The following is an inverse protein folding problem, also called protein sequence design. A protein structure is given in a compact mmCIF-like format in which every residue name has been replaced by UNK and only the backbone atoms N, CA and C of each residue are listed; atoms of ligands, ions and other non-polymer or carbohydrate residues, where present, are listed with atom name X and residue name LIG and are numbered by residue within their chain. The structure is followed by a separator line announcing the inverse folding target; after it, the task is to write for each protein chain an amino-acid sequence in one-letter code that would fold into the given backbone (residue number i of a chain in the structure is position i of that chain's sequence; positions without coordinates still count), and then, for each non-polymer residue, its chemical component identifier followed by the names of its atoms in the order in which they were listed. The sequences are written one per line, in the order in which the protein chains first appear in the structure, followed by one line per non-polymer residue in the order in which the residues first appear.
data_IF_932758868777
#
_entry.id   IF_932758868777
#
_cell.length_a   1.000
_cell.length_b   1.000
_cell.length_c   1.000
_cell.angle_alpha   90.00
_cell.angle_beta   90.00
_cell.angle_gamma   90.00
#
_symmetry.space_group_name_H-M   'P 1'
#
loop_
_entity.id
_entity.type
_entity.pdbx_description
1 polymer ?
#
# COMPACT_ATOMS: atom_id res chain seq x y z
N UNK A 1 65.29 48.98 42.54
CA UNK A 1 64.97 50.35 42.95
C UNK A 1 63.69 50.97 42.12
N UNK A 2 63.03 51.68 43.48
CA UNK A 2 61.47 52.16 43.19
C UNK A 2 60.12 51.40 43.53
N UNK A 3 59.72 51.02 44.46
CA UNK A 3 58.63 51.01 45.24
C UNK A 3 57.29 51.80 44.43
N UNK A 4 56.13 51.65 44.34
CA UNK A 4 55.46 52.26 44.54
C UNK A 4 53.80 51.43 44.96
N UNK A 5 52.76 51.96 45.64
CA UNK A 5 52.17 51.86 46.64
C UNK A 5 51.47 51.15 46.18
N UNK A 6 50.18 50.37 47.42
CA UNK A 6 48.90 49.82 47.46
C UNK A 6 48.21 50.70 47.95
N UNK A 7 46.85 50.73 47.17
CA UNK A 7 46.04 51.25 47.05
C UNK A 7 44.94 50.37 47.68
N UNK A 8 44.15 50.60 48.89
CA UNK A 8 43.17 49.67 49.50
C UNK A 8 41.75 50.33 49.22
N UNK A 9 41.00 49.60 48.07
CA UNK A 9 39.71 49.93 48.45
C UNK A 9 38.68 48.67 49.44
N UNK A 10 38.18 49.87 49.70
CA UNK A 10 36.79 49.15 50.34
C UNK A 10 35.58 48.60 49.78
N UNK A 11 35.23 47.43 50.64
CA UNK A 11 33.78 47.04 49.94
C UNK A 11 32.47 47.82 50.65
N UNK A 12 32.03 47.89 49.54
CA UNK A 12 31.02 48.21 50.05
C UNK A 12 29.75 47.29 49.95
N UNK A 13 29.21 46.68 50.98
CA UNK A 13 28.24 45.01 50.98
C UNK A 13 27.13 46.34 50.55
N UNK A 14 25.94 45.75 48.96
CA UNK A 14 24.95 46.23 48.91
C UNK A 14 23.94 45.29 49.19
N UNK A 15 23.35 45.06 50.39
CA UNK A 15 22.19 44.21 50.49
C UNK A 15 21.07 44.27 49.36
N UNK A 16 21.30 43.47 48.18
CA UNK A 16 20.15 43.60 47.59
C UNK A 16 19.05 42.44 47.90
N UNK A 17 17.33 43.01 48.20
CA UNK A 17 16.68 42.42 48.94
C UNK A 17 16.24 41.18 47.34
N UNK A 18 15.97 40.03 46.94
CA UNK A 18 15.39 39.71 45.90
C UNK A 18 13.75 39.54 46.74
N UNK A 19 13.24 40.29 45.94
CA UNK A 19 11.67 39.83 45.53
C UNK A 19 11.50 38.59 45.33
N UNK A 20 11.33 37.70 45.73
CA UNK A 20 10.62 36.56 45.02
C UNK A 20 9.69 36.90 43.51
N UNK A 21 9.91 36.99 42.33
CA UNK A 21 8.45 37.08 41.58
C UNK A 21 8.26 35.70 41.33
N UNK A 22 7.17 35.46 41.92
CA UNK A 22 6.50 34.00 41.77
C UNK A 22 5.71 34.30 40.06
N UNK A 23 6.42 33.91 38.82
CA UNK A 23 5.60 34.27 38.26
C UNK A 23 4.81 32.60 37.97
N UNK A 24 3.73 32.97 37.70
CA UNK A 24 2.51 32.41 37.88
C UNK A 24 2.40 31.49 36.34
N UNK A 25 2.59 30.01 36.25
CA UNK A 25 2.59 29.29 35.34
C UNK A 25 1.12 29.42 34.47
N UNK A 26 1.03 29.65 33.61
CA UNK A 26 -0.24 29.48 32.55
C UNK A 26 -0.19 28.23 32.54
N UNK A 27 -1.35 27.91 32.84
CA UNK A 27 -1.74 26.13 32.45
C UNK A 27 -1.52 26.02 31.05
N UNK A 28 -1.20 24.98 30.70
CA UNK A 28 -1.04 25.12 28.80
C UNK A 28 -2.67 24.81 28.45
N UNK A 29 -2.84 25.42 27.52
CA UNK A 29 -3.95 25.40 26.63
C UNK A 29 -4.68 23.68 26.51
N UNK A 30 -5.75 23.75 26.93
CA UNK A 30 -6.76 22.49 27.06
C UNK A 30 -6.49 22.11 25.60
N UNK A 31 -6.00 20.97 25.33
CA UNK A 31 -6.14 19.75 24.10
C UNK A 31 -7.26 20.39 23.20
N UNK A 32 -7.20 20.89 22.26
CA UNK A 32 -8.15 21.57 21.29
C UNK A 32 -8.80 20.08 20.56
N UNK A 33 -10.29 19.84 21.17
CA UNK A 33 -10.74 18.50 20.82
C UNK A 33 -10.30 18.24 19.07
N UNK A 34 -9.84 17.07 19.11
CA UNK A 34 -9.75 16.43 17.66
C UNK A 34 -11.09 15.99 17.01
N UNK A 35 -11.27 16.45 16.09
CA UNK A 35 -12.59 16.48 15.21
C UNK A 35 -12.95 14.70 15.32
N UNK A 36 -13.53 14.06 16.62
CA UNK A 36 -14.07 12.84 16.14
C UNK A 36 -14.63 12.42 14.74
N UNK A 37 -13.90 11.97 13.75
CA UNK A 37 -14.73 11.54 12.55
C UNK A 37 -16.17 11.09 12.87
N UNK A 38 -16.99 11.02 12.35
CA UNK A 38 -18.08 10.77 12.26
C UNK A 38 -18.36 9.33 11.28
N UNK A 39 -18.69 7.96 11.99
CA UNK A 39 -18.68 6.93 10.64
C UNK A 39 -18.93 6.96 9.69
N UNK A 40 -18.88 6.91 8.26
CA UNK A 40 -19.08 6.65 7.24
C UNK A 40 -20.17 6.21 7.01
N UNK A 41 -21.32 7.09 6.64
CA UNK A 41 -22.53 6.42 5.96
C UNK A 41 -22.89 5.07 4.75
N UNK A 42 -23.24 4.01 4.55
CA UNK A 42 -23.22 3.44 3.81
C UNK A 42 -22.95 3.81 2.46
N UNK A 43 -22.31 3.02 1.58
CA UNK A 43 -21.58 3.57 0.39
C UNK A 43 -20.56 5.04 0.35
N UNK A 44 -20.52 5.88 1.57
CA UNK A 44 -20.19 7.08 1.52
C UNK A 44 -18.39 6.82 1.20
N UNK A 45 -17.80 7.43 0.48
CA UNK A 45 -16.23 7.45 0.54
C UNK A 45 -16.04 8.72 0.43
N UNK A 46 -14.75 9.16 1.39
CA UNK A 46 -13.75 9.83 1.99
C UNK A 46 -12.31 10.18 1.91
N UNK A 47 -12.21 11.07 0.88
CA UNK A 47 -10.31 11.19 0.49
C UNK A 47 -9.77 11.49 1.68
N UNK A 48 -9.32 11.14 1.93
CA UNK A 48 -8.32 11.69 3.24
C UNK A 48 -7.01 12.53 2.70
N UNK A 49 -6.46 12.68 2.02
CA UNK A 49 -5.33 13.33 1.09
C UNK A 49 -4.04 12.33 0.23
N UNK A 50 -3.24 12.69 -0.18
CA UNK A 50 -1.98 12.27 -0.75
C UNK A 50 -1.17 11.66 0.92
N UNK A 51 -0.83 10.31 0.66
CA UNK A 51 -0.09 9.37 1.16
C UNK A 51 1.34 9.62 1.00
N UNK A 52 1.86 8.82 -0.03
CA UNK A 52 2.90 9.13 -0.66
C UNK A 52 3.26 9.33 -2.29
N UNK A 53 4.40 9.80 -2.34
CA UNK A 53 4.71 10.23 -3.81
C UNK A 53 5.02 12.13 -3.77
N UNK A 54 4.45 12.31 -4.82
CA UNK A 54 4.39 13.48 -5.50
C UNK A 54 3.71 14.62 -4.50
N UNK A 55 4.21 15.67 -4.04
CA UNK A 55 3.65 16.67 -2.67
C UNK A 55 3.49 16.44 -1.58
N UNK A 56 4.23 14.98 -0.96
CA UNK A 56 4.71 14.71 0.33
C UNK A 56 5.50 14.49 0.75
N UNK A 57 5.51 14.43 2.39
CA UNK A 57 6.75 14.06 3.17
C UNK A 57 7.56 12.77 2.92
N UNK A 58 7.10 11.83 1.92
CA UNK A 58 8.43 10.74 1.42
C UNK A 58 9.06 11.47 0.68
N UNK A 59 9.24 12.12 0.34
CA UNK A 59 10.22 13.57 -0.11
C UNK A 59 11.82 13.53 0.50
N UNK A 60 11.27 13.78 2.04
CA UNK A 60 12.00 13.74 2.97
C UNK A 60 12.92 12.54 3.60
N UNK A 61 12.60 11.34 3.03
CA UNK A 61 12.62 10.19 2.56
C UNK A 61 13.76 9.73 1.29
N UNK A 62 13.93 10.74 0.65
CA UNK A 62 14.42 10.86 -0.53
C UNK A 62 13.80 9.85 -1.71
N UNK A 63 11.84 9.90 -1.56
CA UNK A 63 11.23 9.38 -2.48
C UNK A 63 10.26 11.01 -2.88
N UNK A 64 10.61 11.32 -3.72
CA UNK A 64 9.24 12.31 -4.06
C UNK A 64 8.59 12.04 -5.03
N UNK A 65 8.50 10.74 -5.90
CA UNK A 65 7.34 10.43 -6.36
C UNK A 65 7.64 9.00 -6.72
N UNK A 66 5.96 7.76 -6.41
CA UNK A 66 5.89 7.00 -6.03
C UNK A 66 4.64 6.37 -6.27
N UNK A 67 4.78 4.80 -6.59
CA UNK A 67 3.40 4.81 -6.92
C UNK A 67 2.65 3.16 -6.39
N UNK A 68 1.98 2.49 -6.67
CA UNK A 68 1.48 1.70 -5.93
C UNK A 68 1.99 0.91 -4.76
N UNK A 69 2.27 1.37 -3.01
CA UNK A 69 2.63 0.98 -2.30
C UNK A 69 1.40 0.10 -1.26
N UNK A 70 1.57 -1.08 -1.41
CA UNK A 70 0.95 -2.84 -0.92
C UNK A 70 1.57 -2.70 0.42
N UNK A 71 0.67 -3.18 1.17
CA UNK A 71 1.45 -2.94 2.79
C UNK A 71 1.35 -4.36 3.01
N UNK A 72 2.84 -4.47 4.01
CA UNK A 72 3.24 -5.95 4.14
C UNK A 72 3.34 -5.59 6.04
N UNK A 73 2.74 -6.57 6.38
CA UNK A 73 2.81 -6.34 7.82
C UNK A 73 3.22 -7.53 8.88
N UNK A 74 3.82 -6.93 9.72
CA UNK A 74 5.01 -7.91 10.28
C UNK A 74 4.40 -7.04 12.17
N UNK A 75 4.64 -8.16 13.02
CA UNK A 75 4.20 -7.96 14.72
C UNK A 75 4.65 -6.88 14.84
N UNK A 76 6.02 -5.89 14.62
CA UNK A 76 6.30 -5.08 15.49
C UNK A 76 6.81 -3.82 14.29
N UNK A 77 6.52 -3.72 13.16
CA UNK A 77 6.68 -3.12 12.00
C UNK A 77 5.84 -3.52 10.70
N UNK A 78 5.74 -1.91 10.03
CA UNK A 78 4.75 -2.25 8.82
C UNK A 78 5.37 -1.74 7.57
N UNK A 79 4.89 -1.66 6.42
CA UNK A 79 6.34 -1.69 5.55
C UNK A 79 5.06 -1.45 4.47
N UNK A 80 5.35 -0.32 3.38
CA UNK A 80 4.24 0.06 2.11
C UNK A 80 5.36 -0.86 0.78
N UNK A 81 5.51 -1.24 0.30
CA UNK A 81 5.92 -1.81 -1.06
C UNK A 81 5.66 -1.12 -2.05
N UNK A 82 6.38 0.04 -2.18
CA UNK A 82 5.76 0.99 -4.04
C UNK A 82 6.95 0.26 -4.88
N UNK A 83 6.26 0.42 -6.04
CA UNK A 83 6.32 0.41 -7.53
C UNK A 83 7.71 1.12 -7.91
N UNK A 84 7.77 1.87 -9.07
CA UNK A 84 8.60 2.66 -9.59
C UNK A 84 8.74 4.39 -8.72
N UNK A 85 9.69 4.38 -8.34
CA UNK A 85 10.01 5.42 -7.12
C UNK A 85 11.29 6.48 -7.75
N UNK A 86 10.79 7.75 -7.35
CA UNK A 86 11.97 8.74 -8.12
C UNK A 86 12.19 9.27 -6.60
N UNK A 87 13.51 9.78 -6.95
CA UNK A 87 14.23 10.92 -5.84
C UNK A 87 13.34 12.39 -6.33
N UNK A 88 13.13 12.87 -7.49
CA UNK A 88 12.58 14.13 -8.00
C UNK A 88 10.71 14.12 -7.84
N UNK A 89 10.23 15.59 -7.80
CA UNK A 89 8.79 15.36 -7.84
C UNK A 89 8.42 14.51 -8.92
N UNK A 90 8.48 13.99 -9.90
CA UNK A 90 7.40 13.44 -10.86
C UNK A 90 8.69 12.19 -11.58
N UNK A 91 7.87 11.67 -12.25
CA UNK A 91 8.37 10.50 -13.10
C UNK A 91 9.87 11.17 -13.79
N UNK A 92 10.63 9.75 -14.03
CA UNK A 92 11.89 10.31 -14.68
C UNK A 92 12.89 11.16 -13.76
N UNK A 93 12.08 11.76 -13.14
CA UNK A 93 13.38 13.19 -11.96
C UNK A 93 14.19 12.81 -11.38
N UNK A 94 15.28 13.22 -11.04
CA UNK A 94 16.17 12.39 -9.73
C UNK A 94 16.94 11.00 -10.17
N UNK A 95 17.14 10.44 -9.10
CA UNK A 95 17.17 8.97 -9.21
C UNK A 95 16.04 7.97 -8.67
N UNK A 96 16.34 6.59 -10.08
CA UNK A 96 15.17 5.98 -10.05
C UNK A 96 15.39 4.67 -9.12
N UNK A 97 14.59 3.97 -8.58
CA UNK A 97 14.28 3.13 -7.63
C UNK A 97 13.24 2.35 -7.90
N UNK A 98 13.44 0.91 -8.00
CA UNK A 98 12.03 0.06 -8.27
C UNK A 98 12.59 -1.63 -7.60
N UNK A 99 12.00 -2.11 -6.97
CA UNK A 99 10.82 -1.50 -5.64
C UNK A 99 11.70 -0.99 -4.70
N UNK A 100 10.91 0.33 -4.17
CA UNK A 100 10.95 0.42 -2.26
C UNK A 100 10.06 -0.18 -1.25
N UNK A 101 10.66 -0.12 -0.36
CA UNK A 101 9.73 -0.22 0.84
C UNK A 101 10.05 1.03 1.87
N UNK A 102 8.34 2.10 1.93
CA UNK A 102 8.60 3.27 2.85
C UNK A 102 8.50 1.94 4.26
N UNK A 103 8.85 2.71 5.76
CA UNK A 103 8.35 2.55 6.95
C UNK A 103 7.16 3.27 7.28
N UNK A 104 6.22 2.52 7.72
CA UNK A 104 5.20 3.13 7.85
C UNK A 104 4.92 3.38 9.90
N UNK A 105 4.86 4.58 10.00
CA UNK A 105 4.19 4.76 11.47
C UNK A 105 3.02 3.97 11.89
N UNK A 106 3.54 3.11 12.55
CA UNK A 106 1.92 2.20 13.08
C UNK A 106 1.50 2.87 13.98
N UNK A 107 1.36 3.81 14.49
CA UNK A 107 0.90 4.58 15.84
C UNK A 107 -0.48 5.84 14.36
N UNK A 108 0.22 5.66 13.34
CA UNK A 108 -0.51 6.92 12.07
C UNK A 108 -1.03 6.04 11.36
N UNK A 109 -1.65 4.64 10.94
CA UNK A 109 -2.39 4.11 10.74
C UNK A 109 -3.83 4.15 10.75
N UNK A 110 -4.24 4.56 11.77
CA UNK A 110 -6.02 4.86 12.47
C UNK A 110 -5.75 6.63 12.27
N UNK A 111 -4.81 7.50 11.92
CA UNK A 111 -5.29 9.16 12.01
C UNK A 111 -5.59 9.36 11.15
N UNK A 112 -6.83 10.36 11.44
CA UNK A 112 -7.63 10.66 10.39
C UNK A 112 -6.85 12.17 9.37
N UNK A 113 -5.56 12.16 9.82
CA UNK A 113 -4.61 12.95 8.75
C UNK A 113 -4.07 12.43 8.16
N UNK A 114 -3.87 11.14 7.79
CA UNK A 114 -3.17 9.75 7.05
C UNK A 114 -2.41 9.67 7.59
N UNK A 115 -1.72 8.17 6.74
CA UNK A 115 -0.57 7.54 7.12
C UNK A 115 0.90 8.41 7.31
N UNK A 116 1.66 8.57 7.96
CA UNK A 116 2.90 8.61 8.47
C UNK A 116 3.83 7.90 7.79
N UNK A 117 5.09 7.89 7.46
CA UNK A 117 6.67 7.18 7.39
C UNK A 117 7.58 7.74 8.04
N UNK A 118 8.22 6.67 8.42
CA UNK A 118 9.69 7.22 9.49
C UNK A 118 10.75 6.75 8.41
N UNK A 119 10.44 6.18 7.24
CA UNK A 119 11.73 5.89 6.74
C UNK A 119 11.30 5.20 5.29
N UNK A 120 12.69 4.73 4.78
CA UNK A 120 12.67 3.51 3.50
C UNK A 120 13.82 2.55 3.60
N UNK A 121 13.35 1.50 2.38
CA UNK A 121 14.51 0.95 2.60
C UNK A 121 14.50 0.73 0.97
N UNK A 122 15.74 0.40 0.37
CA UNK A 122 15.51 0.26 -1.11
C UNK A 122 16.77 1.17 -2.03
N UNK A 123 16.69 2.43 -1.52
CA UNK A 123 17.48 3.35 -1.94
C UNK A 123 19.26 3.23 -1.77
N UNK A 124 19.40 2.90 -0.81
CA UNK A 124 20.98 2.59 -0.39
C UNK A 124 22.04 1.62 -1.33
N UNK A 125 20.64 0.47 -0.95
CA UNK A 125 20.78 -1.29 -1.46
C UNK A 125 19.07 -1.87 -2.43
N UNK A 126 19.49 -1.86 -3.24
CA UNK A 126 18.67 -2.67 -4.01
C UNK A 126 17.63 -3.39 -3.05
N UNK A 127 16.17 -3.12 -3.18
CA UNK A 127 15.22 -3.84 -2.24
C UNK A 127 15.36 -5.70 -2.30
N UNK A 128 15.61 -5.94 -3.53
CA UNK A 128 15.52 -7.49 -4.39
C UNK A 128 17.00 -7.85 -4.28
N UNK A 129 17.06 -8.75 -4.28
CA UNK A 129 18.36 -9.62 -4.27
C UNK A 129 19.30 -9.83 -5.51
N UNK A 130 18.02 -10.55 -6.36
CA UNK A 130 18.26 -10.43 -7.65
C UNK A 130 18.75 -9.17 -8.53
N UNK A 131 19.44 -8.91 -9.65
CA UNK A 131 19.71 -7.86 -10.38
C UNK A 131 18.93 -7.87 -11.60
N UNK A 132 18.41 -6.43 -11.71
CA UNK A 132 17.69 -5.85 -12.64
C UNK A 132 18.28 -6.21 -13.97
N UNK A 133 17.64 -6.83 -15.34
CA UNK A 133 17.98 -7.25 -16.58
C UNK A 133 18.12 -5.95 -16.87
N UNK A 134 19.44 -5.69 -17.91
CA UNK A 134 18.65 -4.20 -18.55
C UNK A 134 17.79 -4.00 -19.80
N UNK A 135 17.32 -2.87 -19.46
CA UNK A 135 16.16 -2.55 -20.12
C UNK A 135 14.81 -3.15 -19.47
N UNK A 136 14.66 -3.54 -18.39
CA UNK A 136 13.48 -4.34 -17.13
C UNK A 136 13.77 -3.06 -16.48
N UNK A 137 12.19 -3.80 -15.65
CA UNK A 137 11.80 -3.13 -14.49
C UNK A 137 11.31 -4.06 -13.84
N UNK A 138 11.78 -4.86 -11.89
CA UNK A 138 11.13 -5.57 -11.04
C UNK A 138 9.99 -4.40 -10.32
N UNK A 139 8.86 -4.78 -10.89
CA UNK A 139 7.48 -4.18 -10.06
C UNK A 139 6.73 -5.46 -8.98
N UNK A 140 6.29 -4.62 -7.91
CA UNK A 140 5.30 -5.41 -6.87
C UNK A 140 4.41 -5.67 -7.65
N UNK A 141 3.62 -6.73 -7.30
CA UNK A 141 2.56 -7.21 -7.87
C UNK A 141 1.77 -8.33 -7.22
N UNK A 142 1.80 -7.96 -5.98
CA UNK A 142 0.98 -8.24 -4.65
C UNK A 142 1.82 -8.90 -4.14
N UNK A 143 0.88 -8.98 -2.72
CA UNK A 143 1.29 -9.67 -1.39
C UNK A 143 0.92 -10.94 -0.80
N UNK A 144 1.05 -11.91 -0.23
CA UNK A 144 0.51 -12.68 0.85
C UNK A 144 1.24 -13.09 2.22
N UNK A 145 -0.04 -13.17 2.53
CA UNK A 145 1.10 -13.29 4.18
C UNK A 145 0.76 -14.61 4.83
N UNK A 146 1.54 -15.72 5.41
CA UNK A 146 0.96 -16.84 5.34
C UNK A 146 2.31 -17.21 6.76
N UNK A 147 1.31 -17.03 8.09
CA UNK A 147 2.06 -17.67 9.39
C UNK A 147 3.22 -16.63 9.53
N UNK A 148 2.54 -15.41 9.61
CA UNK A 148 3.93 -14.08 9.99
C UNK A 148 4.99 -13.80 8.73
N UNK A 149 4.84 -14.78 7.79
CA UNK A 149 5.83 -14.64 6.71
C UNK A 149 5.34 -13.78 5.40
N UNK A 150 6.39 -13.04 4.66
CA UNK A 150 5.34 -12.20 4.02
C UNK A 150 6.03 -12.82 2.50
N UNK A 151 4.77 -12.63 1.41
CA UNK A 151 6.03 -12.90 0.06
C UNK A 151 5.21 -12.15 -0.55
N UNK A 152 6.46 -11.42 -1.26
CA UNK A 152 5.70 -10.17 -2.32
C UNK A 152 6.36 -11.26 -3.59
N UNK A 153 5.20 -11.01 -4.38
CA UNK A 153 5.32 -11.17 -5.66
C UNK A 153 5.69 -10.32 -6.79
N UNK A 154 6.66 -10.37 -7.57
CA UNK A 154 7.52 -9.63 -8.14
C UNK A 154 7.33 -10.04 -9.77
N UNK A 155 7.08 -8.65 -10.54
CA UNK A 155 6.90 -9.02 -11.76
C UNK A 155 8.35 -8.70 -12.73
N UNK A 156 9.00 -9.38 -13.58
CA UNK A 156 10.26 -8.52 -13.98
C UNK A 156 9.24 -8.23 -15.45
N UNK A 157 9.50 -6.75 -15.88
CA UNK A 157 8.86 -6.40 -17.64
C UNK A 157 9.69 -5.53 -17.87
N UNK A 158 9.55 -5.79 -19.47
CA UNK A 158 10.17 -4.72 -20.05
C UNK A 158 8.89 -3.73 -20.94
N UNK A 159 8.67 -2.35 -21.12
CA UNK A 159 7.95 -1.91 -21.37
C UNK A 159 6.51 -2.06 -21.08
N UNK A 160 6.73 -2.42 -19.40
CA UNK A 160 5.12 -3.45 -18.73
C UNK A 160 4.78 -4.34 -18.85
N UNK A 161 5.56 -5.19 -20.24
CA UNK A 161 5.24 -6.12 -20.43
C UNK A 161 6.01 -7.28 -19.42
N UNK A 162 5.53 -8.32 -18.50
CA UNK A 162 5.89 -9.51 -17.95
C UNK A 162 6.61 -10.08 -18.95
N UNK A 163 7.72 -10.18 -18.48
CA UNK A 163 8.79 -11.68 -19.04
C UNK A 163 8.42 -12.85 -17.93
N UNK A 164 8.29 -12.65 -16.77
CA UNK A 164 8.64 -13.84 -15.88
C UNK A 164 7.97 -12.69 -14.26
N UNK A 165 7.36 -13.69 -13.34
CA UNK A 165 7.20 -13.64 -12.30
C UNK A 165 8.03 -14.47 -11.24
N UNK A 166 7.92 -14.19 -9.84
CA UNK A 166 8.48 -14.78 -8.95
C UNK A 166 8.03 -14.40 -7.76
N UNK A 167 8.01 -14.97 -6.42
CA UNK A 167 7.95 -14.70 -5.21
C UNK A 167 9.35 -14.58 -4.39
N UNK A 168 8.95 -13.76 -3.67
CA UNK A 168 10.53 -12.64 -2.92
C UNK A 168 10.14 -13.16 -1.76
N UNK A 169 10.74 -13.52 -0.33
CA UNK A 169 10.48 -13.30 0.81
C UNK A 169 11.02 -11.81 1.40
N UNK A 170 9.92 -11.09 2.26
CA UNK A 170 10.30 -10.08 2.94
C UNK A 170 10.99 -9.70 4.00
N UNK A 171 12.36 -9.07 4.00
CA UNK A 171 12.90 -9.21 5.20
C UNK A 171 12.42 -7.50 5.69
N UNK A 172 11.96 -7.22 7.11
CA UNK A 172 11.56 -5.70 7.43
C UNK A 172 12.22 -5.17 7.61
N UNK A 173 13.93 -6.02 7.70
CA UNK A 173 14.98 -4.98 8.39
C UNK A 173 15.77 -3.91 7.57
N UNK A 174 15.79 -4.50 6.60
CA UNK A 174 17.34 -4.08 5.43
C UNK A 174 16.06 -4.86 3.82
N UNK A 175 17.04 -4.15 2.61
CA UNK A 175 16.68 -4.24 1.23
C UNK A 175 17.41 -6.11 1.07
N UNK A 176 17.47 -6.36 -0.44
CA UNK A 176 18.62 -7.98 -0.58
C UNK A 176 17.45 -9.00 -0.65
N UNK A 177 16.34 -8.60 -0.67
CA UNK A 177 15.54 -9.56 -0.41
C UNK A 177 15.15 -10.56 -1.32
N UNK A 178 15.30 -11.81 -1.23
CA UNK A 178 15.78 -13.07 -1.84
C UNK A 178 14.26 -13.77 -2.60
N UNK A 179 14.62 -14.59 -3.44
CA UNK A 179 13.75 -15.15 -3.89
C UNK A 179 13.25 -16.62 -3.94
N UNK A 180 12.25 -16.73 -3.73
CA UNK A 180 11.80 -18.03 -2.85
C UNK A 180 12.51 -19.21 -4.10
N UNK A 181 13.17 -19.92 -3.69
CA UNK A 181 14.11 -21.27 -4.95
C UNK A 181 12.45 -21.68 -5.34
N UNK A 182 12.81 -21.79 -6.67
CA UNK A 182 11.54 -22.54 -7.36
C UNK A 182 10.14 -22.04 -7.56
N UNK A 183 10.40 -20.42 -7.38
CA UNK A 183 9.05 -19.76 -7.51
C UNK A 183 8.76 -19.18 -8.73
N UNK A 184 10.12 -18.78 -9.53
CA UNK A 184 10.19 -18.33 -10.91
C UNK A 184 9.33 -18.59 -11.76
N UNK A 185 8.62 -18.18 -12.69
CA UNK A 185 7.24 -18.56 -13.72
C UNK A 185 7.93 -17.38 -15.06
N UNK A 186 8.10 -18.49 -15.96
CA UNK A 186 7.41 -17.21 -17.46
C UNK A 186 6.14 -16.65 -17.41
N UNK A 187 6.40 -15.38 -18.04
CA UNK A 187 5.12 -14.42 -18.07
C UNK A 187 3.97 -15.39 -18.63
N UNK A 188 4.08 -16.10 -19.52
CA UNK A 188 2.71 -17.44 -20.02
C UNK A 188 2.46 -18.28 -19.05
N UNK A 189 3.34 -18.41 -17.92
CA UNK A 189 2.59 -19.59 -16.78
C UNK A 189 1.25 -19.51 -16.70
N UNK A 190 0.17 -20.72 -16.58
CA UNK A 190 -1.38 -20.78 -16.32
C UNK A 190 -1.88 -19.46 -17.24
N UNK A 191 -1.47 -19.30 -18.86
CA UNK A 191 -2.18 -18.49 -19.87
C UNK A 191 -2.39 -17.12 -19.20
N UNK A 192 -1.21 -16.50 -18.47
CA UNK A 192 -0.44 -15.41 -17.65
C UNK A 192 -0.91 -14.67 -16.55
N UNK A 193 -1.81 -15.55 -15.85
CA UNK A 193 -2.89 -15.20 -15.41
C UNK A 193 -2.12 -15.44 -13.71
N UNK A 194 -0.97 -15.78 -13.52
CA UNK A 194 -0.44 -15.40 -12.55
C UNK A 194 0.42 -14.49 -12.27
N UNK A 195 0.71 -13.39 -12.99
CA UNK A 195 1.93 -12.80 -13.31
C UNK A 195 1.24 -11.27 -11.72
N UNK A 196 0.32 -11.01 -11.87
CA UNK A 196 -0.23 -10.35 -10.37
C UNK A 196 -1.13 -11.23 -9.33
N UNK A 197 -0.53 -11.15 -8.28
CA UNK A 197 -1.77 -11.98 -7.17
C UNK A 197 -2.07 -10.92 -6.25
N UNK A 198 -2.70 -10.87 -5.34
CA UNK A 198 -3.28 -10.81 -3.85
C UNK A 198 -3.36 -11.93 -2.96
N UNK A 199 -3.48 -11.98 -2.07
CA UNK A 199 -4.08 -13.31 -1.18
C UNK A 199 -4.10 -12.98 0.38
N UNK A 200 -4.61 -13.62 1.07
CA UNK A 200 -4.40 -13.94 2.54
C UNK A 200 -4.92 -15.67 3.19
N UNK A 201 -4.22 -15.54 4.25
CA UNK A 201 -4.20 -17.03 4.89
C UNK A 201 -5.66 -17.28 5.66
N UNK A 202 -6.35 -18.00 5.32
CA UNK A 202 -7.41 -18.67 6.42
C UNK A 202 -6.69 -19.74 7.31
N UNK A 203 -6.21 -19.58 8.51
CA UNK A 203 -5.82 -20.70 9.42
C UNK A 203 -7.35 -22.24 9.56
N UNK A 204 -8.39 -21.45 9.53
CA UNK A 204 -9.32 -22.32 10.17
C UNK A 204 -9.64 -23.25 9.51
N UNK A 205 -9.29 -24.75 10.13
CA UNK A 205 -9.24 -25.93 9.32
C UNK A 205 -10.73 -26.19 8.64
N UNK A 206 -10.40 -27.05 7.38
CA UNK A 206 -11.53 -27.24 6.51
C UNK A 206 -11.83 -28.61 6.57
N UNK A 207 -12.87 -29.06 5.99
CA UNK A 207 -13.00 -30.64 5.66
C UNK A 207 -11.81 -31.73 4.85
N UNK A 208 -11.12 -30.42 3.60
CA UNK A 208 -9.94 -30.87 2.87
C UNK A 208 -9.20 -30.46 3.48
N UNK A 209 -8.77 -29.84 4.39
CA UNK A 209 -7.26 -28.98 5.20
C UNK A 209 -7.19 -28.54 6.18
N UNK A 210 -6.41 -29.68 6.80
CA UNK A 210 -6.27 -29.38 8.64
C UNK A 210 -5.77 -28.14 9.16
N UNK A 211 -4.82 -27.62 8.11
CA UNK A 211 -3.63 -26.53 8.17
C UNK A 211 -4.64 -24.70 7.27
N UNK A 212 -5.85 -25.08 7.03
CA UNK A 212 -6.63 -24.13 6.65
C UNK A 212 -6.38 -23.86 5.23
N UNK A 213 -6.32 -23.01 4.27
CA UNK A 213 -6.33 -22.60 2.79
C UNK A 213 -5.73 -21.02 3.09
N UNK A 214 -4.66 -21.10 2.00
CA UNK A 214 -4.38 -19.52 1.48
C UNK A 214 -5.08 -19.18 0.38
N UNK A 215 -5.98 -18.05 0.34
CA UNK A 215 -6.39 -17.93 -0.79
C UNK A 215 -5.90 -16.79 -1.77
N UNK A 216 -5.96 -16.99 -2.84
CA UNK A 216 -5.37 -16.17 -3.56
C UNK A 216 -5.75 -15.68 -5.22
N UNK A 217 -6.28 -14.48 -5.64
CA UNK A 217 -6.60 -13.85 -6.28
C UNK A 217 -5.81 -13.66 -7.64
N UNK A 218 -5.97 -13.66 -8.46
CA UNK A 218 -5.06 -13.59 -9.58
C UNK A 218 -5.50 -13.29 -10.79
N UNK A 219 -4.80 -12.46 -11.75
CA UNK A 219 -4.67 -12.01 -13.07
C UNK A 219 -3.25 -11.88 -13.77
N UNK A 220 -3.73 -10.97 -14.62
CA UNK A 220 -1.84 -10.95 -15.63
C UNK A 220 -1.84 -9.26 -14.99
N UNK A 221 -0.52 -8.96 -15.28
CA UNK A 221 0.35 -7.98 -14.89
C UNK A 221 -0.15 -6.94 -16.13
N UNK A 222 -0.50 -7.63 -17.43
CA UNK A 222 -0.78 -6.10 -18.66
C UNK A 222 -2.14 -5.45 -18.00
N UNK A 223 -3.27 -6.15 -17.07
CA UNK A 223 -4.52 -5.39 -16.84
C UNK A 223 -5.37 -5.80 -17.67
N UNK A 224 -5.29 -6.95 -18.68
CA UNK A 224 -6.15 -7.57 -19.87
C UNK A 224 -6.28 -8.56 -19.64
N UNK A 225 -6.72 -9.16 -18.01
CA UNK A 225 -7.34 -10.31 -18.18
C UNK A 225 -8.00 -10.24 -16.90
N UNK A 226 -9.36 -11.23 -16.61
CA UNK A 226 -10.39 -11.04 -15.93
C UNK A 226 -9.69 -11.58 -14.30
N UNK A 227 -10.14 -11.58 -13.43
CA UNK A 227 -9.25 -11.96 -12.07
C UNK A 227 -9.95 -13.27 -11.73
N UNK A 228 -9.28 -14.80 -11.68
CA UNK A 228 -9.08 -15.90 -10.96
C UNK A 228 -9.25 -16.16 -9.93
N UNK A 229 -9.45 -17.07 -9.36
CA UNK A 229 -9.17 -17.26 -7.81
C UNK A 229 -9.03 -18.79 -7.97
N UNK A 230 -7.58 -18.94 -6.59
CA UNK A 230 -6.81 -20.18 -6.31
C UNK A 230 -6.89 -20.11 -5.20
N UNK A 231 -6.65 -21.68 -4.37
CA UNK A 231 -6.19 -21.91 -3.17
C UNK A 231 -5.02 -23.18 -3.08
N UNK A 232 -4.10 -22.44 -2.02
CA UNK A 232 -3.16 -23.74 -1.60
C UNK A 232 -3.07 -23.83 -0.40
N UNK A 233 -2.36 -25.06 0.33
CA UNK A 233 -2.11 -24.72 1.44
C UNK A 233 -0.90 -24.32 2.13
N UNK A 234 -0.78 -23.73 2.84
CA UNK A 234 0.56 -22.96 3.79
C UNK A 234 1.73 -23.74 3.06
N UNK A 235 1.97 -24.66 2.93
CA UNK A 235 3.39 -25.81 2.57
C UNK A 235 3.35 -25.32 0.74
N UNK A 236 1.94 -25.65 -0.12
CA UNK A 236 2.10 -25.69 -1.47
C UNK A 236 2.19 -24.42 -2.05
N UNK A 237 1.71 -23.35 -1.12
CA UNK A 237 1.93 -21.66 -1.64
C UNK A 237 3.15 -21.14 -2.64
N UNK A 238 4.36 -21.86 -1.73
CA UNK A 238 5.63 -21.28 -2.43
C UNK A 238 5.59 -22.22 -3.76
N UNK A 239 5.22 -23.18 -4.50
CA UNK A 239 5.30 -23.86 -5.14
C UNK A 239 3.69 -23.86 -6.12
N UNK A 240 3.63 -22.47 -7.29
CA UNK A 240 2.63 -22.78 -7.61
C UNK A 240 1.81 -23.28 -9.02
N UNK A 241 2.59 -24.03 -9.34
CA UNK A 241 1.95 -25.40 -10.15
C UNK A 241 1.20 -25.88 -9.34
N UNK A 242 0.92 -25.97 -7.65
CA UNK A 242 0.21 -26.92 -6.68
C UNK A 242 -1.17 -26.04 -6.34
N UNK A 243 -1.45 -24.91 -6.58
CA UNK A 243 -2.23 -24.11 -6.89
C UNK A 243 -3.77 -24.82 -7.17
N UNK A 244 -4.32 -25.03 -6.37
CA UNK A 244 -5.66 -25.32 -6.98
C UNK A 244 -6.82 -24.33 -7.84
N UNK A 245 -7.04 -23.98 -8.83
CA UNK A 245 -8.33 -23.38 -9.79
C UNK A 245 -9.68 -23.67 -9.09
N UNK A 246 -10.41 -22.65 -8.77
CA UNK A 246 -11.97 -22.90 -8.80
C UNK A 246 -12.05 -22.44 -10.19
N UNK A 247 -14.01 -23.22 -10.67
CA UNK A 247 -14.12 -23.36 -11.02
C UNK A 247 -15.55 -22.52 -10.96
N UNK A 248 -16.15 -21.76 -11.25
CA UNK A 248 -17.84 -21.33 -11.27
C UNK A 248 -18.77 -22.11 -12.13
N UNK A 249 -19.60 -22.29 -11.51
CA UNK A 249 -20.58 -22.96 -12.24
C UNK A 249 -21.54 -24.55 -11.86
N UNK A 250 -22.14 -25.23 -13.07
CA UNK A 250 -22.47 -26.34 -12.48
C UNK A 250 -21.61 -27.59 -12.79
N UNK A 251 -21.09 -28.28 -11.78
CA UNK A 251 -19.68 -29.18 -12.04
C UNK A 251 -18.28 -28.09 -11.79
N UNK A 252 -18.65 -27.24 -11.11
CA UNK A 252 -17.57 -26.55 -11.12
C UNK A 252 -16.92 -26.79 -9.65
N UNK A 253 -16.09 -25.95 -8.81
CA UNK A 253 -15.01 -26.53 -7.71
C UNK A 253 -14.01 -26.31 -7.42
N UNK A 254 -13.25 -26.72 -6.88
CA UNK A 254 -11.68 -26.30 -6.43
C UNK A 254 -11.49 -27.45 -7.41
N UNK A 255 -9.87 -27.36 -7.85
CA UNK A 255 -8.92 -28.51 -8.31
C UNK A 255 -9.57 -28.32 -9.82
N UNK A 256 -9.62 -27.55 -10.26
CA UNK A 256 -9.95 -27.15 -11.57
C UNK A 256 -9.48 -26.17 -12.79
N UNK A 257 -9.46 -25.75 -13.71
CA UNK A 257 -8.95 -24.89 -14.25
C UNK A 257 -10.20 -23.78 -14.42
N UNK A 258 -9.03 -22.59 -13.52
CA UNK A 258 -10.14 -21.74 -12.65
C UNK A 258 -10.68 -20.60 -13.77
N UNK A 259 -12.17 -20.38 -13.49
CA UNK A 259 -12.92 -19.48 -14.79
C UNK A 259 -12.80 -18.02 -13.99
N UNK A 260 -13.11 -17.22 -15.00
CA UNK A 260 -13.34 -15.99 -14.15
C UNK A 260 -14.33 -15.81 -13.19
N UNK A 261 -13.87 -14.79 -12.37
CA UNK A 261 -14.78 -14.48 -10.87
C UNK A 261 -16.01 -13.84 -11.84
N UNK A 262 -15.91 -13.06 -12.53
CA UNK A 262 -16.57 -11.90 -13.64
C UNK A 262 -15.83 -11.12 -14.94
N UNK A 263 -16.06 -10.69 -15.80
CA UNK A 263 -16.07 -10.63 -17.08
C UNK A 263 -15.16 -9.44 -17.26
N UNK A 264 -15.15 -8.54 -16.36
CA UNK A 264 -14.39 -7.31 -16.44
C UNK A 264 -12.87 -7.78 -16.40
N UNK A 265 -12.50 -6.73 -17.28
CA UNK A 265 -10.64 -6.77 -17.10
C UNK A 265 -9.98 -6.07 -15.63
N UNK A 266 -8.89 -6.99 -15.07
CA UNK A 266 -8.60 -6.50 -13.56
C UNK A 266 -7.40 -5.91 -13.86
N UNK A 267 -7.22 -4.94 -13.16
CA UNK A 267 -5.55 -4.67 -12.88
C UNK A 267 -5.42 -5.04 -11.46
N UNK A 268 -4.72 -4.16 -10.94
CA UNK A 268 -4.14 -4.15 -9.61
C UNK A 268 -5.28 -4.76 -8.43
N UNK A 269 -4.55 -5.75 -7.48
CA UNK A 269 -6.06 -6.42 -6.66
C UNK A 269 -5.05 -5.70 -4.90
N UNK A 270 -5.89 -6.45 -4.17
CA UNK A 270 -5.86 -6.38 -3.02
C UNK A 270 -6.61 -6.96 -2.19
N UNK A 271 -6.84 -8.35 -1.61
CA UNK A 271 -7.55 -8.98 -0.76
C UNK A 271 -7.29 -9.07 0.75
N UNK A 272 -8.28 -8.98 1.20
CA UNK A 272 -8.07 -9.21 2.51
C UNK A 272 -9.05 -10.40 3.06
N UNK A 273 -9.38 -10.86 4.56
CA UNK A 273 -10.11 -11.17 5.40
C UNK A 273 -10.34 -10.08 6.61
N UNK A 274 -11.48 -9.52 7.07
CA UNK A 274 -11.67 -8.92 7.73
C UNK A 274 -12.96 -9.55 8.38
N UNK A 275 -13.21 -9.06 9.82
CA UNK A 275 -14.42 -9.77 9.96
C UNK A 275 -15.13 -11.26 9.47
N UNK A 276 -13.92 -11.89 8.92
CA UNK A 276 -14.61 -13.15 8.76
C UNK A 276 -14.98 -13.08 7.43
N UNK A 277 -14.78 -11.88 6.67
CA UNK A 277 -15.11 -11.67 4.93
C UNK A 277 -14.39 -11.66 4.85
N UNK A 278 -14.18 -12.00 3.19
CA UNK A 278 -13.47 -11.71 2.06
C UNK A 278 -13.75 -10.62 1.45
N UNK A 279 -12.33 -9.06 1.53
CA UNK A 279 -12.71 -8.30 1.02
C UNK A 279 -11.77 -7.93 0.02
N UNK A 280 -12.23 -7.70 -1.57
CA UNK A 280 -11.38 -7.90 -2.15
C UNK A 280 -11.62 -6.01 -2.66
N UNK A 281 -10.59 -5.19 -2.94
CA UNK A 281 -10.40 -3.48 -3.51
C UNK A 281 -9.29 -4.54 -4.68
N UNK A 282 -9.86 -3.42 -6.12
CA UNK A 282 -9.35 -4.15 -7.72
C UNK A 282 -9.23 -2.84 -7.96
N UNK A 283 -8.27 -2.41 -9.03
CA UNK A 283 -8.56 -1.80 -10.54
C UNK A 283 -9.56 -2.45 -11.71
N UNK A 284 -10.78 -2.07 -11.30
CA UNK A 284 -11.48 -2.06 -12.50
C UNK A 284 -10.92 -1.64 -14.18
N UNK A 285 -10.15 -2.28 -14.97
CA UNK A 285 -9.47 -2.12 -16.29
C UNK A 285 -10.35 -1.79 -17.13
N UNK A 286 -11.59 -2.28 -16.98
CA UNK A 286 -13.14 -1.66 -18.13
C UNK A 286 -13.19 -0.46 -18.11
N UNK A 287 -13.71 -0.18 -16.90
CA UNK A 287 -14.12 1.19 -16.59
C UNK A 287 -12.99 2.66 -16.13
N UNK A 288 -12.30 1.66 -15.48
CA UNK A 288 -10.99 2.67 -15.13
C UNK A 288 -11.34 2.91 -13.50
N UNK A 289 -11.95 2.51 -12.45
CA UNK A 289 -12.51 2.51 -11.34
C UNK A 289 -11.79 2.18 -10.51
N UNK A 290 -11.45 2.07 -9.47
CA UNK A 290 -11.51 1.58 -8.19
C UNK A 290 -12.57 0.87 -7.27
N UNK A 291 -12.47 -0.62 -7.48
CA UNK A 291 -13.70 -0.76 -6.73
C UNK A 291 -13.52 -1.57 -5.71
N UNK A 292 -14.70 -2.23 -4.50
CA UNK A 292 -14.55 -2.97 -3.80
C UNK A 292 -15.25 -4.45 -3.73
N UNK A 293 -15.60 -5.69 -3.45
CA UNK A 293 -16.46 -6.48 -3.13
C UNK A 293 -16.04 -6.94 -2.03
N UNK A 294 -17.49 -7.29 -1.46
CA UNK A 294 -17.28 -7.56 0.27
C UNK A 294 -18.12 -9.14 -0.49
N UNK A 295 -17.64 -10.69 -0.03
CA UNK A 295 -18.32 -11.65 0.27
C UNK A 295 -18.04 -12.85 1.35
N UNK A 296 -18.85 -13.62 1.67
CA UNK A 296 -18.52 -14.01 3.23
C UNK A 296 -17.60 -15.23 3.15
N UNK A 297 -16.89 -15.10 1.51
CA UNK A 297 -15.93 -16.36 1.62
C UNK A 297 -15.17 -16.18 0.03
N UNK A 298 -14.14 -16.16 -0.57
CA UNK A 298 -13.94 -15.96 -1.75
C UNK A 298 -14.26 -16.12 -2.74
N UNK A 299 -15.12 -17.62 -3.31
CA UNK A 299 -15.98 -18.00 -4.34
C UNK A 299 -17.09 -17.32 -4.55
N UNK A 300 -17.58 -16.62 -3.63
CA UNK A 300 -18.58 -15.68 -3.65
C UNK A 300 -18.36 -14.39 -4.08
N UNK A 301 -17.28 -13.66 -4.31
CA UNK A 301 -16.65 -12.49 -4.68
C UNK A 301 -17.72 -12.35 -6.06
N UNK A 302 -17.62 -13.28 -7.46
CA UNK A 302 -17.93 -12.83 -8.39
C UNK A 302 -19.31 -12.28 -8.39
N UNK A 303 -20.44 -13.28 -7.47
CA UNK A 303 -21.53 -12.27 -7.08
C UNK A 303 -21.71 -11.70 -6.28
N UNK A 304 -21.11 -10.82 -5.87
CA UNK A 304 -20.77 -9.70 -4.57
C UNK A 304 -21.23 -8.72 -4.97
N UNK A 305 -22.35 -7.35 -4.41
CA UNK A 305 -22.34 -6.04 -4.80
C UNK A 305 -20.93 -5.51 -5.06
N UNK A 306 -20.85 -4.18 -5.94
CA UNK A 306 -19.86 -3.33 -5.84
C UNK A 306 -20.00 -2.20 -5.25
N UNK A 307 -19.47 -1.79 -4.85
CA UNK A 307 -19.18 -0.40 -4.44
C UNK A 307 -17.88 0.36 -4.81
N UNK A 308 -18.06 1.42 -5.61
CA UNK A 308 -16.85 1.98 -6.46
C UNK A 308 -16.21 3.18 -5.57
N UNK A 309 -15.24 2.85 -5.09
CA UNK A 309 -14.17 3.76 -4.12
C UNK A 309 -13.79 4.84 -4.69
N UNK A 310 -13.32 5.09 -6.09
CA UNK A 310 -12.63 6.15 -7.13
C UNK A 310 -13.45 5.76 -8.56
N UNK A 311 -14.00 6.75 -8.71
CA UNK A 311 -14.51 7.13 -9.58
C UNK A 311 -13.31 7.79 -11.08
N UNK A 312 -13.37 7.34 -12.13
CA UNK A 312 -12.53 7.49 -13.07
C UNK A 312 -12.76 9.01 -13.62
N UNK A 313 -11.78 9.72 -13.77
CA UNK A 313 -12.38 10.98 -14.57
C UNK A 313 -10.85 11.51 -15.95
N UNK A 314 -11.88 11.52 -17.02
CA UNK A 314 -10.45 11.59 -17.96
C UNK A 314 -10.15 12.93 -18.18
N UNK A 315 -10.79 13.92 -16.97
CA UNK A 315 -9.88 15.49 -17.02
C UNK A 315 -9.26 15.30 -15.58
N UNK A 316 -8.03 16.22 -15.50
CA UNK A 316 -7.35 16.74 -14.84
C UNK A 316 -7.83 17.86 -14.19
N UNK A 317 -7.78 18.48 -13.01
CA UNK A 317 -8.09 19.88 -12.40
C UNK A 317 -7.08 20.48 -12.76
N UNK A 318 -7.01 21.98 -13.00
CA UNK A 318 -6.37 22.95 -13.06
C UNK A 318 -5.85 23.86 -11.35
N UNK A 319 -4.99 23.72 -10.90
CA UNK A 319 -3.57 23.41 -11.24
C UNK A 319 -3.98 21.34 -11.38
N UNK A 320 -3.25 20.58 -12.19
CA UNK A 320 -3.13 19.05 -12.05
C UNK A 320 -3.25 18.30 -10.79
N UNK A 321 -2.40 18.89 -9.78
CA UNK A 321 -1.99 18.56 -8.33
C UNK A 321 -3.10 18.82 -7.46
N UNK A 322 -4.09 19.60 -7.71
CA UNK A 322 -4.92 20.41 -7.17
C UNK A 322 -6.20 18.49 -6.70
N UNK A 323 -6.84 18.32 -5.52
CA UNK A 323 -7.53 17.28 -5.55
C UNK A 323 -8.99 17.95 -5.28
N UNK A 324 -10.36 17.31 -5.89
CA UNK A 324 -11.66 17.64 -5.44
C UNK A 324 -11.79 17.58 -4.00
N UNK A 325 -13.33 18.35 -4.27
CA UNK A 325 -13.64 18.07 -2.69
C UNK A 325 -13.29 16.97 -1.77
N UNK A 326 -13.21 16.43 -0.89
CA UNK A 326 -12.68 15.05 0.29
C UNK A 326 -14.29 14.55 -0.14
N UNK A 327 -15.35 14.39 -0.14
CA UNK A 327 -16.54 13.96 -0.56
C UNK A 327 -16.12 13.63 -1.98
N UNK A 328 -15.64 14.24 -3.00
CA UNK A 328 -16.16 13.82 -4.42
C UNK A 328 -15.05 12.56 -4.74
N UNK A 329 -15.50 11.61 -4.95
CA UNK A 329 -14.97 10.46 -5.57
C UNK A 329 -13.90 10.50 -7.03
N UNK A 330 -14.04 11.65 -7.66
CA UNK A 330 -13.51 11.34 -8.82
C UNK A 330 -12.15 11.60 -8.78
N UNK A 331 -11.28 10.78 -9.44
CA UNK A 331 -9.59 10.99 -9.50
C UNK A 331 -9.89 11.04 -11.02
N UNK A 332 -8.80 11.86 -11.97
CA UNK A 332 -7.98 11.56 -13.06
C UNK A 332 -6.64 10.40 -12.74
N UNK A 333 -6.95 9.22 -14.18
CA UNK A 333 -6.13 8.63 -14.35
C UNK A 333 -5.58 7.46 -12.76
N UNK A 334 -6.83 7.31 -11.81
CA UNK A 334 -6.43 6.19 -10.76
C UNK A 334 -5.82 4.82 -11.12
N UNK A 335 -5.43 4.24 -10.74
CA UNK A 335 -4.75 2.38 -10.49
C UNK A 335 -4.16 2.18 -9.17
N UNK A 336 -4.16 1.02 -8.97
CA UNK A 336 -3.40 0.31 -7.54
C UNK A 336 -4.68 0.66 -6.73
N UNK A 337 -4.89 -0.58 -5.87
CA UNK A 337 -5.88 0.15 -4.82
C UNK A 337 -5.71 -1.21 -3.63
N UNK A 338 -4.96 -0.55 -2.76
CA UNK A 338 -4.53 -1.48 -1.24
C UNK A 338 -5.22 -1.07 -0.39
N UNK A 339 -5.62 -2.39 0.34
CA UNK A 339 -6.45 -2.07 1.66
C UNK A 339 -5.32 -2.29 2.77
N UNK A 340 -5.65 -0.91 3.58
CA UNK A 340 -4.48 -1.05 4.58
C UNK A 340 -4.98 -1.64 6.21
N UNK A 341 -4.11 -2.41 6.51
CA UNK A 341 -4.06 -2.72 7.80
C UNK A 341 -4.88 -1.89 9.35
N UNK A 342 -5.86 -2.78 9.57
CA UNK A 342 -6.79 -1.30 10.59
C UNK A 342 -7.80 -1.43 9.72
N UNK A 343 -8.18 -1.49 8.79
CA UNK A 343 -9.51 -1.13 7.88
C UNK A 343 -10.67 -2.76 8.63
N UNK A 344 -11.83 -2.00 8.91
CA UNK A 344 -13.10 -2.57 9.09
C UNK A 344 -14.25 -2.85 8.07
N UNK A 345 -14.92 -3.41 8.23
CA UNK A 345 -16.07 -3.78 6.84
C UNK A 345 -17.06 -2.18 7.14
N UNK A 346 -17.30 -1.51 7.86
CA UNK A 346 -17.61 0.20 8.05
C UNK A 346 -16.91 0.94 7.68
N UNK A 347 -15.52 1.02 7.74
CA UNK A 347 -14.65 1.63 7.07
C UNK A 347 -13.14 1.09 6.71
N UNK A 348 -13.41 1.02 5.52
CA UNK A 348 -12.18 0.37 4.90
C UNK A 348 -11.20 1.80 4.44
N UNK A 349 -10.41 1.56 4.66
CA UNK A 349 -8.81 2.66 4.29
C UNK A 349 -7.89 1.73 3.19
N UNK A 350 -8.23 2.52 2.06
CA UNK A 350 -7.44 2.00 0.27
C UNK A 350 -6.51 3.58 0.27
N UNK A 351 -5.41 2.36 -0.46
CA UNK A 351 -4.50 3.23 -1.11
C UNK A 351 -4.44 3.38 -2.78
N UNK A 352 -4.87 4.59 -3.27
CA UNK A 352 -4.97 4.73 -4.32
C UNK A 352 -3.94 5.85 -5.07
N UNK A 353 -3.48 4.93 -6.16
CA UNK A 353 -1.90 5.51 -6.92
C UNK A 353 -2.70 6.24 -7.85
N UNK A 354 -2.27 7.35 -8.37
CA UNK A 354 -2.31 8.17 -9.57
C UNK A 354 -1.34 9.15 -10.32
N UNK A 355 -1.27 8.53 -11.64
CA UNK A 355 -0.11 9.42 -12.52
C UNK A 355 -0.95 10.22 -13.42
N UNK A 356 -0.38 11.03 -13.23
CA UNK A 356 -0.11 12.01 -14.97
C UNK A 356 0.78 11.67 -16.10
N UNK A 357 0.54 11.04 -16.92
CA UNK A 357 1.37 10.59 -17.69
C UNK A 357 2.27 11.79 -18.32
N UNK A 358 1.84 12.85 -18.68
CA UNK A 358 2.69 13.81 -18.99
C UNK A 358 3.92 14.04 -18.59
N UNK A 359 5.21 14.13 -19.10
CA UNK A 359 6.33 14.34 -18.65
C UNK A 359 6.59 16.03 -18.59
N UNK A 360 6.44 16.05 -17.18
CA UNK A 360 7.05 17.34 -16.10
C UNK A 360 7.07 17.35 -14.82
N UNK A 361 8.06 17.82 -14.15
CA UNK A 361 8.55 17.82 -12.92
C UNK A 361 7.90 17.13 -11.91
N UNK A 362 6.50 17.80 -12.10
CA UNK A 362 5.43 18.32 -10.32
C UNK A 362 4.05 17.67 -11.37
N UNK A 363 4.18 16.46 -11.94
CA UNK A 363 3.24 15.75 -12.59
C UNK A 363 3.25 14.92 -11.43
N UNK A 364 1.82 14.59 -11.14
CA UNK A 364 1.42 13.70 -9.90
C UNK A 364 1.84 12.57 -10.38
N UNK A 365 2.15 11.88 -9.33
CA UNK A 365 2.96 10.45 -9.57
C UNK A 365 2.81 10.11 -8.33
N UNK A 366 1.97 9.70 -7.45
CA UNK A 366 1.35 9.81 -6.15
C UNK A 366 0.42 8.62 -5.20
N UNK A 367 0.34 8.49 -4.40
CA UNK A 367 -0.35 7.09 -3.77
C UNK A 367 -1.81 8.80 -2.76
N UNK A 368 -2.82 8.13 -2.62
CA UNK A 368 -3.86 9.15 -2.35
C UNK A 368 -4.50 7.68 -0.94
N UNK A 369 -4.79 8.53 0.00
CA UNK A 369 -5.40 7.46 1.12
C UNK A 369 -7.11 7.92 1.01
N UNK A 370 -7.96 6.84 0.91
CA UNK A 370 -9.48 7.05 0.92
C UNK A 370 -10.10 6.02 2.11
N UNK A 371 -10.94 6.35 2.52
CA UNK A 371 -11.89 5.77 3.48
C UNK A 371 -12.89 5.52 3.06
N UNK A 372 -13.62 4.32 3.25
CA UNK A 372 -15.23 4.01 2.02
C UNK A 372 -15.95 3.17 3.55
N UNK A 373 -17.07 3.21 3.17
CA UNK A 373 -17.55 1.91 3.87
C UNK A 373 -18.61 1.37 2.88
N UNK A 374 -18.15 -0.01 2.10
CA UNK A 374 -18.47 -0.72 1.23
C UNK A 374 -19.72 -1.07 1.14
N UNK A 375 -20.61 -0.83 2.40
CA UNK A 375 -21.93 -1.77 2.18
C UNK A 375 -22.71 -0.29 1.76
N UNK A 376 -23.85 -1.00 1.17
CA UNK A 376 -25.11 -0.15 0.16
C UNK A 376 -26.23 0.29 1.08
N UNK A 377 -26.56 1.73 0.83
CA UNK A 377 -27.61 1.81 1.54
C UNK A 377 -28.92 0.80 1.71
#
# INVERSE_FOLDING_TARGET
MRSAPVARCLAAVCLLALQDISVARADPPAPIPQPVLQPLAPGQVLRMGPAAGTGTPTANYGIGATDLCEFVEFPSQLLQVCGDSFAGQGVGYGGWYAPVALRVDTASVDDPDGVRYTGVIGISRPLLADPTPPGASQLPAGVVQINRRNYLMVATTKNLDPQNSRLVRVDPARGGWETVPGSMRPASFQGGRQTQISGYYDPIPKPDSVTGWVYIVANSFTRRQPVVLYRATPEAFTDRSRWQGWAAGPGGGWNRTPTPLWPDLVGEMSIKQIDGMAVLSYFNATSGDMEVRVAPDPTALGSAPVTTVVQHDDEWPDPPESLPSPYDNRLSQPYGGYISPGSTLDELRIFVSQWDTEVRQDAPYRVIQYAVNPFKP
#
